data_IF_295024587725
#
_entry.id   IF_295024587725
#
_cell.length_a   1.000
_cell.length_b   1.000
_cell.length_c   1.000
_cell.angle_alpha   90.00
_cell.angle_beta   90.00
_cell.angle_gamma   90.00
#
_symmetry.space_group_name_H-M   'P 1'
#
loop_
_entity.id
_entity.type
_entity.pdbx_description
1 polymer ?
#
# COMPACT_ATOMS: atom_id res chain seq x y z
N UNK A 1 -10.07 17.08 3.85
CA UNK A 1 -9.06 17.40 3.40
C UNK A 1 -8.29 17.65 4.81
N UNK A 2 -7.42 16.80 4.75
CA UNK A 2 -6.68 17.07 6.14
C UNK A 2 -5.91 17.47 6.16
N UNK A 3 -5.11 18.39 6.87
CA UNK A 3 -4.06 19.48 6.97
C UNK A 3 -3.06 19.10 7.58
N UNK A 4 -1.77 18.78 6.29
CA UNK A 4 -0.81 18.00 6.88
C UNK A 4 0.29 18.63 7.43
N UNK A 5 -0.09 20.37 7.25
CA UNK A 5 0.40 20.99 8.44
C UNK A 5 0.54 20.78 9.76
N UNK A 6 -0.80 20.10 10.35
CA UNK A 6 -1.29 19.99 11.41
C UNK A 6 -0.80 18.83 12.26
N UNK A 7 -0.71 17.67 10.97
CA UNK A 7 -0.20 16.55 11.21
C UNK A 7 1.48 16.34 11.79
N UNK A 8 2.08 17.55 10.79
CA UNK A 8 3.54 17.56 10.70
C UNK A 8 4.09 18.34 12.02
N UNK A 9 3.21 18.57 12.55
CA UNK A 9 3.12 19.53 14.03
C UNK A 9 2.73 18.57 14.91
N UNK A 10 1.24 17.70 14.65
CA UNK A 10 1.50 16.75 15.56
C UNK A 10 2.41 15.43 15.85
N UNK A 11 3.36 15.08 14.72
CA UNK A 11 3.86 13.59 15.12
C UNK A 11 4.78 14.23 16.28
N UNK A 12 5.54 15.31 15.91
CA UNK A 12 7.42 15.72 17.05
C UNK A 12 6.36 16.10 18.40
N UNK A 13 5.27 16.64 18.70
CA UNK A 13 4.53 16.15 19.99
C UNK A 13 4.04 15.09 20.27
N UNK A 14 3.89 14.16 19.83
CA UNK A 14 3.34 12.39 19.77
C UNK A 14 4.83 11.83 20.34
N UNK A 15 6.02 11.86 19.28
CA UNK A 15 6.64 11.59 19.56
C UNK A 15 7.71 11.43 20.82
N UNK A 16 7.57 12.92 21.38
CA UNK A 16 8.32 13.37 22.43
C UNK A 16 7.21 12.82 23.70
N UNK A 17 6.26 12.95 23.86
CA UNK A 17 5.09 12.68 24.56
C UNK A 17 5.99 10.91 24.87
N UNK A 18 5.68 9.90 23.84
CA UNK A 18 5.91 8.56 23.70
C UNK A 18 7.63 8.35 24.72
N UNK A 19 8.44 9.05 24.40
CA UNK A 19 9.73 9.22 24.59
C UNK A 19 10.02 9.50 26.13
N UNK A 20 9.17 10.53 26.83
CA UNK A 20 8.96 11.36 27.92
C UNK A 20 7.98 9.77 29.17
N UNK A 21 6.65 9.11 28.69
CA UNK A 21 6.04 8.18 28.59
C UNK A 21 7.16 6.90 29.35
N UNK A 22 7.83 6.59 28.15
CA UNK A 22 8.59 5.51 28.13
C UNK A 22 10.36 5.90 29.36
N UNK A 23 10.77 7.04 29.36
CA UNK A 23 11.29 7.36 30.75
C UNK A 23 10.95 7.19 32.01
N UNK A 24 9.11 7.09 31.80
CA UNK A 24 8.78 7.08 33.40
C UNK A 24 8.86 5.75 33.39
N UNK A 25 9.90 4.88 34.26
CA UNK A 25 10.02 3.79 34.35
C UNK A 25 8.48 2.80 35.41
N UNK A 26 7.81 3.25 35.67
CA UNK A 26 6.83 3.10 36.15
C UNK A 26 5.66 2.68 35.02
N UNK A 27 5.79 1.61 34.93
CA UNK A 27 4.57 0.88 34.23
C UNK A 27 3.11 0.79 34.36
N UNK A 28 2.50 0.34 35.66
CA UNK A 28 1.56 0.47 36.02
C UNK A 28 0.69 1.62 35.94
N UNK A 29 1.27 2.92 36.52
CA UNK A 29 0.58 4.57 36.27
C UNK A 29 0.76 4.83 34.57
N UNK A 30 1.26 4.25 33.68
CA UNK A 30 1.46 4.69 32.41
C UNK A 30 0.04 4.18 32.09
N UNK A 31 0.23 2.74 32.06
CA UNK A 31 -1.00 1.81 31.74
C UNK A 31 -2.35 2.16 32.08
N UNK A 32 -2.50 2.91 33.42
CA UNK A 32 -3.46 3.35 34.17
C UNK A 32 -4.06 5.04 33.42
N UNK A 33 -2.88 6.11 32.89
CA UNK A 33 -2.71 7.13 32.03
C UNK A 33 -3.54 6.97 30.52
N UNK A 34 -2.62 5.71 30.12
CA UNK A 34 -3.26 5.42 28.69
C UNK A 34 -5.02 5.03 28.65
N UNK A 35 -5.48 4.08 29.54
CA UNK A 35 -6.60 3.48 29.68
C UNK A 35 -7.35 4.98 29.43
N UNK A 36 -7.41 5.75 30.12
CA UNK A 36 -8.44 6.85 30.30
C UNK A 36 -8.05 7.79 28.94
N UNK A 37 -7.35 7.81 28.07
CA UNK A 37 -7.18 8.69 26.94
C UNK A 37 -8.11 7.75 25.45
N UNK A 38 -8.84 6.75 25.98
CA UNK A 38 -9.78 6.19 24.51
C UNK A 38 -9.55 6.41 23.75
N UNK A 39 -8.34 5.87 23.22
CA UNK A 39 -7.75 6.34 21.59
C UNK A 39 -8.64 5.09 20.51
N UNK A 40 -9.76 5.43 19.77
CA UNK A 40 -9.99 4.57 18.75
C UNK A 40 -10.11 5.13 17.51
N UNK A 41 -9.59 3.88 16.53
CA UNK A 41 -9.54 4.32 14.99
C UNK A 41 -10.54 2.99 14.46
N UNK A 42 -10.76 4.02 12.96
CA UNK A 42 -11.18 3.31 12.04
C UNK A 42 -10.78 2.73 10.84
N UNK A 43 -10.40 1.62 10.32
CA UNK A 43 -9.80 0.86 9.48
C UNK A 43 -10.51 1.52 7.97
N UNK A 44 -9.80 2.02 7.28
CA UNK A 44 -10.32 1.81 5.78
C UNK A 44 -10.12 0.11 4.68
N UNK A 45 -9.17 -0.71 6.00
CA UNK A 45 -8.48 -1.78 5.39
C UNK A 45 -9.86 -3.36 5.36
N UNK A 46 -10.86 -2.46 6.54
CA UNK A 46 -11.67 -3.60 7.11
C UNK A 46 -12.70 -3.73 5.79
N UNK A 47 -13.45 -4.69 6.24
CA UNK A 47 -14.79 -5.16 5.32
C UNK A 47 -15.69 -4.75 6.52
N UNK A 48 -16.64 -3.62 5.99
CA UNK A 48 -17.92 -3.15 6.95
C UNK A 48 -18.87 -4.83 6.67
N UNK A 49 -19.23 -5.33 7.21
CA UNK A 49 -19.97 -6.49 7.10
C UNK A 49 -21.52 -6.47 6.45
N UNK A 50 -21.16 -7.08 4.79
CA UNK A 50 -22.63 -7.67 4.47
C UNK A 50 -23.61 -8.02 5.15
N UNK A 51 -24.75 -7.31 6.52
CA UNK A 51 -25.53 -7.82 6.77
C UNK A 51 -26.73 -8.49 5.98
N UNK A 52 -27.17 -10.33 5.76
CA UNK A 52 -27.63 -10.48 5.39
C UNK A 52 -28.55 -10.34 5.61
N UNK A 53 -29.51 -9.08 5.96
CA UNK A 53 -30.76 -8.68 6.30
C UNK A 53 -31.67 -7.00 6.01
N UNK A 54 -32.03 -7.23 5.13
CA UNK A 54 -32.68 -5.98 4.56
C UNK A 54 -33.63 -5.62 6.06
N UNK A 55 -33.35 -4.36 6.40
CA UNK A 55 -33.98 -3.89 7.30
C UNK A 55 -33.60 -4.21 8.60
N UNK A 56 -33.32 -3.43 9.71
CA UNK A 56 -33.12 -3.26 10.81
C UNK A 56 -31.84 -1.92 11.24
N UNK A 57 -32.19 -0.89 11.68
CA UNK A 57 -31.60 -0.22 12.66
C UNK A 57 -29.46 -0.60 12.88
N UNK A 58 -28.70 -1.20 11.99
CA UNK A 58 -27.38 -1.51 11.98
C UNK A 58 -26.75 -0.86 10.41
N UNK A 59 -27.43 -0.26 9.66
CA UNK A 59 -27.06 0.61 8.28
C UNK A 59 -26.21 2.21 9.81
N UNK A 60 -26.67 2.41 11.19
CA UNK A 60 -26.14 3.18 11.60
C UNK A 60 -25.14 2.38 11.77
N UNK A 61 -24.31 1.40 11.86
CA UNK A 61 -23.29 1.06 12.77
C UNK A 61 -22.02 1.13 11.81
N UNK A 62 -21.49 1.97 12.43
CA UNK A 62 -20.02 3.11 11.53
C UNK A 62 -18.76 2.24 11.01
N UNK A 63 -17.93 2.14 10.63
CA UNK A 63 -16.52 1.23 9.85
C UNK A 63 -16.21 0.89 11.39
N UNK A 64 -15.54 -0.57 11.11
CA UNK A 64 -15.07 -1.10 11.97
C UNK A 64 -13.93 -0.14 13.70
N UNK A 65 -14.51 -0.22 14.48
CA UNK A 65 -13.54 0.74 15.31
C UNK A 65 -12.97 -0.15 16.19
N UNK A 66 -11.22 0.55 16.35
CA UNK A 66 -10.57 -0.44 17.15
C UNK A 66 -10.51 0.65 18.41
N UNK A 67 -10.26 0.25 19.21
CA UNK A 67 -10.09 0.82 20.55
C UNK A 67 -8.52 0.28 21.28
N UNK A 68 -7.57 1.42 20.96
CA UNK A 68 -6.21 0.62 21.56
C UNK A 68 -5.62 1.85 22.07
N UNK A 69 -5.72 1.69 23.68
CA UNK A 69 -5.36 2.65 24.53
C UNK A 69 -3.62 2.86 24.69
N UNK A 70 -2.77 3.00 23.67
CA UNK A 70 -1.16 3.10 23.84
C UNK A 70 -0.99 3.90 23.04
N UNK A 71 -0.05 4.46 23.13
CA UNK A 71 0.36 6.21 23.02
C UNK A 71 1.40 5.78 21.56
N UNK A 72 2.20 4.57 21.92
CA UNK A 72 2.70 4.10 20.92
C UNK A 72 1.53 3.22 19.34
N UNK A 73 1.13 2.75 20.04
CA UNK A 73 -0.01 2.39 18.98
C UNK A 73 -0.54 4.03 17.94
N UNK A 74 -1.12 4.70 18.81
CA UNK A 74 -1.51 5.91 18.30
C UNK A 74 -0.47 6.16 17.18
N UNK A 75 0.81 6.63 18.25
CA UNK A 75 2.49 7.55 16.90
C UNK A 75 2.39 6.29 16.04
N UNK A 76 2.66 4.64 15.79
CA UNK A 76 2.63 4.22 14.60
C UNK A 76 0.85 4.09 13.45
N UNK A 77 0.03 4.73 13.95
CA UNK A 77 -1.14 4.87 13.18
C UNK A 77 -1.15 6.36 12.30
N UNK A 78 -0.74 7.25 13.03
CA UNK A 78 -0.87 8.85 12.81
C UNK A 78 0.58 8.29 11.81
N UNK A 79 1.48 7.98 11.85
CA UNK A 79 2.28 7.59 10.88
C UNK A 79 2.38 7.17 9.68
N UNK A 80 1.12 5.91 9.73
CA UNK A 80 0.94 5.08 8.66
C UNK A 80 0.01 6.01 7.76
N UNK A 81 -0.75 6.41 8.61
CA UNK A 81 -1.83 7.47 7.48
C UNK A 81 -1.57 8.71 7.39
N UNK A 82 -0.61 9.70 7.66
CA UNK A 82 0.12 10.51 7.15
C UNK A 82 0.87 10.57 5.71
N UNK A 83 1.72 9.13 5.91
CA UNK A 83 2.41 8.55 4.49
C UNK A 83 1.23 8.20 3.73
N UNK A 84 0.04 7.39 3.82
CA UNK A 84 -0.59 7.32 2.60
C UNK A 84 -1.54 8.54 1.79
N UNK A 85 -1.43 9.66 3.10
CA UNK A 85 -2.25 10.77 2.50
C UNK A 85 -1.06 11.53 1.79
N UNK A 86 0.53 11.70 2.36
CA UNK A 86 1.13 12.22 1.94
C UNK A 86 1.60 11.86 0.31
N UNK A 87 1.69 10.46 0.22
CA UNK A 87 2.10 9.75 -1.13
C UNK A 87 0.88 9.63 -2.19
N UNK A 88 -0.19 10.30 -1.83
CA UNK A 88 -1.54 10.19 -2.46
C UNK A 88 -1.86 11.93 -3.03
N UNK A 89 -1.05 12.86 -2.49
CA UNK A 89 -1.24 14.08 -2.56
C UNK A 89 -0.31 14.49 -4.36
N UNK A 90 -0.87 15.13 -5.27
CA UNK A 90 -0.52 15.26 -6.78
C UNK A 90 0.25 16.31 -6.93
N UNK A 91 1.56 15.40 -6.52
CA UNK A 91 2.45 16.80 -7.03
C UNK A 91 3.12 16.60 -8.46
N UNK A 92 3.09 18.30 -8.65
CA UNK A 92 3.31 18.79 -10.29
C UNK A 92 4.53 18.32 -10.60
N UNK A 93 5.25 18.19 -9.78
CA UNK A 93 7.08 17.55 -10.38
C UNK A 93 6.87 16.03 -10.00
N UNK A 94 7.07 15.46 -11.08
CA UNK A 94 7.46 13.91 -11.35
C UNK A 94 9.09 13.72 -10.22
N UNK A 95 9.67 14.32 -9.86
CA UNK A 95 10.78 13.73 -9.54
C UNK A 95 10.30 14.30 -7.75
N UNK A 96 9.81 15.43 -7.56
CA UNK A 96 9.21 15.39 -5.83
C UNK A 96 8.36 14.28 -6.05
N UNK A 97 7.38 13.97 -5.98
CA UNK A 97 6.65 12.23 -6.15
C UNK A 97 7.25 11.76 -6.37
N UNK A 98 8.28 10.61 -6.93
CA UNK A 98 9.20 9.82 -7.16
C UNK A 98 10.12 9.42 -5.62
N UNK A 99 10.23 10.92 -5.32
CA UNK A 99 11.24 10.74 -3.48
C UNK A 99 10.45 11.06 -2.43
N UNK A 100 9.36 11.43 -2.56
CA UNK A 100 8.13 11.33 -1.67
C UNK A 100 8.20 10.17 -1.64
N UNK A 101 7.38 8.92 -2.65
CA UNK A 101 6.92 7.96 -2.39
C UNK A 101 8.26 6.69 -1.84
N UNK A 102 9.46 7.43 -1.92
CA UNK A 102 10.38 6.67 -1.70
C UNK A 102 10.24 6.71 -0.14
N UNK A 103 10.43 8.12 0.49
CA UNK A 103 10.78 7.92 1.66
C UNK A 103 9.40 7.70 2.26
N UNK A 104 8.16 7.71 1.85
CA UNK A 104 6.31 6.83 2.56
C UNK A 104 7.56 5.46 2.63
N UNK A 105 7.85 4.77 1.25
CA UNK A 105 8.17 3.17 1.49
C UNK A 105 9.43 3.20 2.67
N UNK A 106 10.15 3.97 3.14
CA UNK A 106 11.04 3.69 4.07
C UNK A 106 10.30 3.52 5.52
N UNK A 107 9.77 4.60 5.59
CA UNK A 107 8.70 4.76 6.71
C UNK A 107 7.73 3.70 6.79
N UNK A 108 6.83 2.85 6.16
CA UNK A 108 6.45 2.21 6.34
C UNK A 108 7.09 0.42 6.67
N UNK A 109 8.21 0.65 5.89
CA UNK A 109 9.52 -0.27 6.45
C UNK A 109 10.13 -0.44 7.56
N UNK A 110 10.35 0.61 8.02
CA UNK A 110 10.59 1.34 9.89
C UNK A 110 9.93 0.61 10.53
N UNK A 111 8.07 0.96 10.23
CA UNK A 111 6.97 0.66 10.43
C UNK A 111 6.85 -0.75 11.14
N UNK A 112 7.25 -1.64 9.95
CA UNK A 112 7.60 -2.58 9.73
C UNK A 112 8.13 -3.65 10.64
N UNK A 113 9.36 -3.25 10.86
CA UNK A 113 10.86 -3.88 11.21
C UNK A 113 11.49 -3.62 12.87
N UNK A 114 11.24 -1.79 12.60
CA UNK A 114 11.12 -1.68 14.60
C UNK A 114 10.01 -1.10 15.31
N UNK A 115 9.49 -0.53 14.66
CA UNK A 115 7.98 -0.24 15.62
C UNK A 115 7.29 -1.40 15.84
N UNK A 116 6.49 -1.95 14.80
CA UNK A 116 5.36 -2.67 15.29
C UNK A 116 5.76 -3.81 16.14
N UNK A 117 6.96 -4.67 15.95
CA UNK A 117 7.15 -5.76 16.37
C UNK A 117 7.68 -5.41 18.42
N UNK A 118 7.87 -3.85 18.47
CA UNK A 118 7.89 -3.45 19.88
C UNK A 118 6.23 -3.45 20.63
N UNK A 119 5.13 -3.67 20.38
CA UNK A 119 3.97 -3.18 20.18
C UNK A 119 2.85 -4.79 20.54
N UNK A 120 4.04 -5.90 19.61
CA UNK A 120 3.54 -7.22 19.72
C UNK A 120 3.06 -7.65 21.23
N UNK A 121 4.07 -7.61 22.04
CA UNK A 121 4.11 -8.22 23.35
C UNK A 121 3.27 -7.39 24.27
N UNK A 122 2.46 -6.32 24.00
CA UNK A 122 1.43 -5.63 24.50
C UNK A 122 0.00 -5.83 23.59
N UNK A 123 0.12 -6.46 22.74
CA UNK A 123 -1.18 -6.58 22.18
C UNK A 123 -2.02 -8.33 22.63
N UNK A 124 -3.07 -7.69 23.34
CA UNK A 124 -4.04 -9.24 23.84
C UNK A 124 -4.92 -8.92 22.63
N UNK A 125 -5.22 -8.04 21.92
CA UNK A 125 -6.47 -8.05 21.51
C UNK A 125 -6.21 -7.59 19.62
N UNK A 126 -7.72 -7.77 19.23
CA UNK A 126 -8.32 -7.59 17.79
C UNK A 126 -7.51 -6.04 16.97
N UNK A 127 -6.27 -6.11 16.73
CA UNK A 127 -5.88 -5.20 15.79
C UNK A 127 -6.15 -4.92 14.27
N UNK A 128 -6.15 -3.45 14.09
CA UNK A 128 -6.30 -2.92 12.62
C UNK A 128 -5.52 -3.49 11.42
N UNK A 129 -5.95 -3.77 10.29
CA UNK A 129 -4.72 -4.37 9.40
C UNK A 129 -3.37 -3.00 9.22
N UNK A 130 -3.75 -1.80 9.48
CA UNK A 130 -2.80 -1.03 9.49
C UNK A 130 -1.57 -1.18 10.23
N UNK A 131 -2.17 -1.82 11.43
CA UNK A 131 -0.89 -2.05 12.78
C UNK A 131 -0.61 -3.25 12.60
N UNK A 132 -0.52 -3.81 11.59
CA UNK A 132 0.09 -5.61 11.55
C UNK A 132 1.63 -5.23 10.45
N UNK A 133 2.28 -6.17 10.50
CA UNK A 133 3.61 -5.84 9.87
C UNK A 133 3.48 -6.54 8.49
N UNK A 134 2.77 -7.11 7.57
CA UNK A 134 2.27 -7.57 6.70
C UNK A 134 2.09 -6.60 6.03
N UNK A 135 0.90 -5.81 6.27
CA UNK A 135 0.07 -4.68 5.56
C UNK A 135 1.43 -3.21 5.66
N UNK A 136 1.99 -3.28 6.53
CA UNK A 136 3.46 -2.19 6.56
C UNK A 136 4.28 -2.55 5.38
N UNK A 137 4.81 -3.87 5.30
CA UNK A 137 5.57 -4.53 3.73
C UNK A 137 4.61 -4.08 2.82
N UNK A 138 3.54 -4.84 2.71
CA UNK A 138 2.44 -4.20 1.67
C UNK A 138 2.69 -2.61 1.31
N UNK A 139 2.41 -1.93 1.83
CA UNK A 139 2.29 -0.16 1.35
C UNK A 139 3.79 0.14 1.36
N UNK A 140 4.69 -0.79 1.76
CA UNK A 140 6.03 -0.22 1.56
C UNK A 140 6.56 -0.38 -0.18
N UNK A 141 6.04 -1.82 -0.19
CA UNK A 141 6.28 -2.30 -1.53
C UNK A 141 5.28 -1.30 -2.84
N UNK A 142 4.32 -1.45 -2.32
CA UNK A 142 3.16 -0.29 -3.22
C UNK A 142 3.72 0.96 -3.33
N UNK A 143 4.39 1.68 -2.72
CA UNK A 143 5.50 3.30 -2.84
C UNK A 143 6.65 3.04 -3.68
N UNK A 144 7.16 1.95 -3.39
CA UNK A 144 8.13 1.73 -4.32
C UNK A 144 8.16 1.29 -6.13
N UNK A 145 6.74 0.64 -5.78
CA UNK A 145 6.41 0.32 -7.47
C UNK A 145 6.10 1.96 -8.03
N UNK A 146 4.95 2.35 -7.36
CA UNK A 146 4.44 3.84 -7.72
C UNK A 146 5.63 4.99 -8.47
N UNK A 147 6.65 4.91 -7.14
CA UNK A 147 8.10 6.18 -7.41
C UNK A 147 8.85 4.81 -8.71
N UNK A 148 8.80 4.06 -8.92
CA UNK A 148 9.49 3.66 -9.93
C UNK A 148 8.50 3.89 -11.06
N UNK A 149 6.69 3.48 -11.32
CA UNK A 149 6.09 4.22 -12.50
C UNK A 149 6.25 6.19 -12.32
N UNK A 150 6.62 6.93 -11.88
CA UNK A 150 6.71 8.08 -11.81
C UNK A 150 7.97 8.34 -12.68
N UNK A 151 9.07 7.53 -11.79
CA UNK A 151 10.57 7.47 -12.34
C UNK A 151 9.97 6.69 -13.89
N UNK A 152 9.58 5.77 -14.61
CA UNK A 152 9.26 5.59 -15.89
C UNK A 152 8.49 6.88 -16.48
N UNK A 153 7.87 7.04 -16.54
CA UNK A 153 7.22 8.59 -16.52
C UNK A 153 8.17 9.80 -17.01
N UNK A 154 8.83 9.79 -16.47
CA UNK A 154 10.08 10.89 -15.53
C UNK A 154 10.93 10.42 -17.23
N UNK A 155 11.94 9.34 -17.17
CA UNK A 155 12.69 8.72 -18.41
C UNK A 155 11.94 8.62 -19.84
N UNK A 156 10.56 8.66 -19.80
CA UNK A 156 10.07 8.52 -21.22
C UNK A 156 10.31 9.77 -21.90
N UNK A 157 10.65 10.92 -20.84
CA UNK A 157 10.68 12.12 -21.62
C UNK A 157 11.95 12.46 -22.27
N UNK A 158 13.11 11.40 -22.13
CA UNK A 158 14.11 11.57 -22.94
C UNK A 158 14.05 10.43 -23.79
N UNK A 159 13.21 9.78 -24.10
CA UNK A 159 13.28 8.98 -25.50
C UNK A 159 13.99 7.79 -25.14
N UNK A 160 14.17 6.64 -23.96
CA UNK A 160 14.90 5.96 -23.77
C UNK A 160 14.50 4.52 -24.75
N UNK A 161 15.89 3.54 -25.21
CA UNK A 161 15.65 2.44 -25.66
C UNK A 161 14.46 1.49 -25.05
N UNK A 162 13.33 0.98 -25.70
CA UNK A 162 12.51 0.25 -25.93
C UNK A 162 12.81 -0.90 -24.53
N UNK A 163 14.05 -1.57 -24.58
CA UNK A 163 14.35 -2.63 -24.36
C UNK A 163 14.68 -1.97 -22.64
N UNK A 164 15.13 -0.56 -22.16
CA UNK A 164 15.16 -0.58 -21.23
C UNK A 164 13.59 0.03 -20.38
N UNK A 165 12.79 0.46 -21.06
CA UNK A 165 11.63 0.89 -20.69
C UNK A 165 10.91 -0.42 -20.08
N UNK A 166 11.22 -1.37 -20.88
CA UNK A 166 10.39 -3.04 -21.11
C UNK A 166 11.07 -3.59 -19.41
N UNK A 167 12.21 -3.47 -19.21
CA UNK A 167 12.74 -3.92 -18.11
C UNK A 167 12.42 -3.18 -16.85
N UNK A 168 12.30 -1.79 -16.87
CA UNK A 168 11.97 -0.76 -16.29
C UNK A 168 10.28 -1.34 -15.43
N UNK A 169 9.59 -1.56 -16.49
CA UNK A 169 8.06 -1.73 -16.42
C UNK A 169 7.96 -3.14 -15.63
N UNK A 170 8.63 -4.25 -16.05
CA UNK A 170 8.68 -5.52 -15.18
C UNK A 170 9.20 -5.33 -13.84
N UNK A 171 10.30 -4.59 -13.47
CA UNK A 171 9.80 -3.83 -12.23
C UNK A 171 9.15 -3.93 -11.52
N UNK A 172 8.38 -3.02 -12.04
CA UNK A 172 7.26 -2.84 -11.03
C UNK A 172 6.51 -3.80 -10.72
N UNK A 173 6.44 -4.85 -11.77
CA UNK A 173 5.76 -5.83 -11.32
C UNK A 173 5.91 -6.59 -10.37
N UNK A 174 7.52 -7.35 -10.42
CA UNK A 174 8.18 -7.36 -9.14
C UNK A 174 7.97 -7.10 -7.82
N UNK A 175 7.80 -5.77 -7.57
CA UNK A 175 7.46 -5.01 -6.65
C UNK A 175 5.91 -5.80 -6.44
N UNK A 176 5.29 -5.46 -6.90
CA UNK A 176 3.64 -5.99 -6.80
C UNK A 176 3.49 -8.10 -6.63
N UNK A 177 4.47 -8.58 -7.35
CA UNK A 177 4.58 -10.17 -6.56
C UNK A 177 5.12 -10.14 -5.46
N UNK A 178 5.74 -9.44 -4.77
CA UNK A 178 6.43 -9.28 -3.70
C UNK A 178 5.18 -9.19 -2.51
N UNK A 179 4.31 -7.67 -2.84
CA UNK A 179 3.15 -7.18 -2.29
C UNK A 179 1.99 -8.57 -1.97
N UNK A 180 1.61 -9.27 -3.01
CA UNK A 180 0.95 -10.23 -3.30
C UNK A 180 1.62 -11.30 -1.91
N UNK A 181 2.43 -11.47 -1.96
CA UNK A 181 2.88 -12.71 -1.06
C UNK A 181 2.60 -12.05 0.52
N UNK A 182 3.35 -11.04 1.05
CA UNK A 182 2.71 -10.37 2.07
C UNK A 182 0.63 -9.84 2.24
N UNK A 183 0.24 -9.66 1.37
CA UNK A 183 -0.63 -9.73 1.40
C UNK A 183 -1.49 -11.28 1.93
N UNK A 184 -0.98 -12.00 1.23
CA UNK A 184 -1.35 -13.10 1.64
C UNK A 184 -1.27 -14.21 3.08
N UNK A 185 -0.04 -13.37 3.24
CA UNK A 185 0.19 -13.46 4.63
C UNK A 185 -0.77 -12.39 5.88
N UNK A 186 -1.10 -11.48 5.19
CA UNK A 186 -2.05 -10.12 5.90
C UNK A 186 -2.91 -10.67 6.05
N UNK A 187 -3.98 -11.64 5.18
CA UNK A 187 -5.20 -12.17 5.12
C UNK A 187 -5.12 -13.18 6.32
N UNK A 188 -4.10 -13.80 6.29
CA UNK A 188 -4.27 -14.84 7.66
C UNK A 188 -4.80 -14.44 9.24
N UNK A 189 -3.30 -13.59 9.13
CA UNK A 189 -3.76 -12.30 10.15
C UNK A 189 -5.14 -11.69 10.38
N UNK A 190 -5.47 -11.52 9.57
CA UNK A 190 -7.01 -9.86 10.00
C UNK A 190 -8.07 -10.69 8.87
N UNK A 191 -8.83 -11.12 9.80
CA UNK A 191 -10.23 -12.23 9.68
C UNK A 191 -11.06 -10.85 8.84
N UNK A 192 -10.65 -9.69 8.67
CA UNK A 192 -11.92 -8.91 7.96
C UNK A 192 -10.93 -7.91 6.84
N UNK A 193 -9.69 -8.61 5.92
CA UNK A 193 -9.02 -7.69 5.61
C UNK A 193 -10.04 -7.28 3.84
N UNK A 194 -9.63 -6.31 3.88
CA UNK A 194 -10.99 -6.19 2.55
C UNK A 194 -10.02 -6.59 1.09
N UNK A 195 -10.68 -7.03 0.05
CA UNK A 195 -10.19 -7.27 -1.16
C UNK A 195 -9.63 -6.36 -1.79
N UNK A 196 -9.74 -5.06 -1.62
CA UNK A 196 -9.79 -3.95 -2.43
C UNK A 196 -8.28 -3.45 -2.99
N UNK A 197 -7.34 -3.89 -1.72
CA UNK A 197 -6.24 -3.47 -2.29
C UNK A 197 -5.75 -4.77 -2.91
N UNK A 198 -6.05 -6.01 -2.74
CA UNK A 198 -5.59 -6.93 -3.55
C UNK A 198 -5.99 -6.80 -5.29
N UNK A 199 -7.17 -6.01 -5.20
CA UNK A 199 -7.46 -5.70 -6.43
C UNK A 199 -7.20 -4.86 -7.04
N UNK A 200 -6.38 -4.20 -6.30
CA UNK A 200 -5.49 -3.07 -6.79
C UNK A 200 -3.77 -3.63 -7.31
N UNK A 201 -2.98 -4.64 -6.09
CA UNK A 201 -2.16 -5.15 -6.74
C UNK A 201 -2.31 -6.03 -7.89
N UNK A 202 -3.12 -6.09 -8.21
CA UNK A 202 -3.64 -7.33 -9.16
C UNK A 202 -3.50 -6.56 -10.65
N UNK A 203 -4.65 -5.58 -10.48
CA UNK A 203 -4.59 -4.82 -11.48
C UNK A 203 -3.57 -4.23 -11.94
N UNK A 204 -2.59 -3.23 -11.02
CA UNK A 204 -1.49 -2.84 -11.18
C UNK A 204 -0.41 -3.75 -11.83
N UNK A 205 -0.27 -5.18 -11.06
CA UNK A 205 0.60 -5.84 -11.91
C UNK A 205 0.56 -6.60 -13.44
N UNK A 206 -0.54 -6.56 -13.73
CA UNK A 206 -1.02 -6.85 -15.24
C UNK A 206 -1.27 -5.89 -15.69
N UNK A 207 -1.65 -4.81 -15.78
CA UNK A 207 -0.83 -3.67 -16.38
C UNK A 207 0.72 -3.40 -16.64
N UNK A 208 1.19 -3.19 -15.93
CA UNK A 208 2.47 -2.76 -15.78
C UNK A 208 3.60 -4.45 -16.52
N UNK A 209 3.03 -5.73 -16.35
CA UNK A 209 3.36 -6.79 -17.51
C UNK A 209 3.18 -6.53 -18.20
N UNK A 210 1.97 -5.81 -19.36
CA UNK A 210 1.51 -5.77 -20.07
C UNK A 210 2.51 -4.89 -21.07
N UNK A 211 2.49 -3.48 -20.28
CA UNK A 211 3.58 -2.67 -20.82
C UNK A 211 4.91 -3.10 -20.99
N UNK A 212 5.69 -4.09 -19.93
CA UNK A 212 6.98 -4.52 -20.30
C UNK A 212 6.68 -5.39 -21.51
N UNK A 213 5.90 -6.22 -21.53
CA UNK A 213 5.31 -7.14 -22.78
C UNK A 213 6.06 -6.43 -24.42
N UNK A 214 4.68 -5.39 -24.23
CA UNK A 214 4.99 -3.99 -25.24
C UNK A 214 6.11 -3.81 -25.83
N UNK A 215 6.85 -3.20 -24.86
CA UNK A 215 8.35 -2.82 -24.83
C UNK A 215 9.57 -3.85 -25.61
N UNK A 216 9.03 -4.59 -24.67
CA UNK A 216 10.31 -5.92 -25.55
C UNK A 216 9.50 -6.15 -26.63
N UNK A 217 8.20 -6.31 -27.22
CA UNK A 217 8.06 -6.53 -28.76
C UNK A 217 8.41 -5.83 -29.28
N UNK A 218 8.47 -4.70 -29.11
CA UNK A 218 8.90 -3.56 -29.97
C UNK A 218 10.23 -3.52 -30.05
N UNK A 219 11.10 -3.52 -29.11
CA UNK A 219 12.44 -3.80 -29.17
C UNK A 219 13.21 -5.24 -30.16
N UNK A 220 12.22 -6.05 -29.85
CA UNK A 220 12.54 -7.28 -30.63
C UNK A 220 12.13 -7.25 -32.07
N UNK A 221 11.14 -6.49 -32.54
CA UNK A 221 10.78 -6.07 -33.85
C UNK A 221 11.98 -5.45 -34.73
N UNK A 222 12.12 -3.92 -33.96
CA UNK A 222 13.04 -3.26 -34.20
C UNK A 222 14.67 -4.27 -34.72
N UNK A 223 15.08 -5.37 -33.86
CA UNK A 223 15.73 -6.55 -34.51
C UNK A 223 15.57 -7.45 -35.71
N UNK A 224 13.97 -7.00 -36.49
CA UNK A 224 13.84 -7.83 -37.64
C UNK A 224 13.25 -9.06 -37.33
N UNK A 225 13.06 -9.50 -35.55
CA UNK A 225 12.11 -10.77 -34.97
C UNK A 225 10.92 -10.83 -35.10
N UNK A 226 10.42 -10.52 -36.37
CA UNK A 226 8.96 -10.17 -36.25
C UNK A 226 8.01 -11.06 -35.66
N UNK A 227 8.38 -12.57 -35.86
CA UNK A 227 7.88 -13.64 -35.46
C UNK A 227 7.96 -13.73 -33.91
N UNK A 228 9.03 -13.21 -32.81
CA UNK A 228 8.94 -13.19 -31.99
C UNK A 228 8.26 -12.33 -31.23
N UNK A 229 8.55 -11.05 -31.54
CA UNK A 229 7.30 -9.86 -31.34
C UNK A 229 6.21 -10.36 -31.01
N UNK A 230 5.39 -11.34 -32.11
CA UNK A 230 4.14 -11.32 -31.84
C UNK A 230 4.20 -12.79 -30.80
N UNK A 231 4.49 -13.73 -30.82
CA UNK A 231 4.61 -14.53 -29.97
C UNK A 231 4.65 -13.93 -28.49
N UNK A 232 5.69 -13.13 -28.09
CA UNK A 232 5.67 -12.61 -26.99
C UNK A 232 4.08 -11.94 -26.48
N UNK A 233 3.70 -11.19 -27.32
CA UNK A 233 2.63 -10.49 -27.16
C UNK A 233 1.21 -11.21 -27.24
N UNK A 234 1.41 -12.62 -27.70
CA UNK A 234 0.40 -13.38 -27.55
C UNK A 234 0.38 -14.57 -26.26
N UNK A 235 1.85 -14.30 -25.77
CA UNK A 235 1.56 -15.02 -24.17
C UNK A 235 1.37 -14.13 -23.30
N UNK A 236 1.86 -12.83 -23.81
CA UNK A 236 0.93 -11.78 -22.37
C UNK A 236 -0.44 -11.82 -22.89
N UNK A 237 -0.96 -12.28 -23.65
CA UNK A 237 -2.75 -11.49 -23.82
C UNK A 237 -2.93 -12.91 -23.32
N UNK A 238 -2.48 -14.45 -23.25
CA UNK A 238 -2.61 -15.32 -22.83
C UNK A 238 -2.85 -15.33 -20.97
N UNK A 239 -2.06 -14.97 -20.62
CA UNK A 239 -1.50 -14.27 -19.11
C UNK A 239 -2.80 -13.77 -18.16
N UNK A 240 -3.15 -12.59 -19.24
CA UNK A 240 -4.38 -11.98 -18.58
C UNK A 240 -5.39 -12.75 -18.47
N UNK A 241 -5.81 -13.46 -19.66
CA UNK A 241 -6.70 -14.24 -19.55
C UNK A 241 -7.42 -15.24 -18.25
N UNK A 242 -6.44 -16.02 -18.15
CA UNK A 242 -5.99 -16.55 -16.72
C UNK A 242 -6.18 -15.87 -15.62
N UNK A 243 -5.61 -14.65 -15.30
CA UNK A 243 -5.43 -14.04 -14.36
C UNK A 243 -6.97 -12.99 -14.29
N UNK A 244 -7.88 -12.51 -15.16
CA UNK A 244 -8.75 -11.77 -15.14
C UNK A 244 -10.22 -12.29 -14.96
N UNK A 245 -9.99 -13.04 -14.04
CA UNK A 245 -11.21 -13.39 -13.36
C UNK A 245 -11.88 -13.02 -12.43
N UNK A 246 -11.35 -11.38 -12.32
CA UNK A 246 -11.39 -10.65 -11.15
C UNK A 246 -12.32 -9.45 -12.28
N UNK A 247 -13.62 -8.61 -11.99
CA UNK A 247 -14.49 -7.30 -12.46
C UNK A 247 -13.67 -6.59 -13.49
N UNK A 248 -14.96 -7.08 -14.41
CA UNK A 248 -15.22 -6.07 -15.81
C UNK A 248 -14.80 -4.52 -15.91
N UNK A 249 -14.56 -4.19 -14.41
CA UNK A 249 -13.92 -2.70 -14.62
C UNK A 249 -13.21 -2.34 -15.31
N UNK A 250 -12.02 -2.92 -14.65
CA UNK A 250 -11.01 -2.78 -15.03
C UNK A 250 -10.45 -3.37 -16.38
N UNK A 251 -10.61 -4.27 -16.97
CA UNK A 251 -10.56 -4.39 -18.43
C UNK A 251 -10.69 -3.13 -19.05
N UNK A 252 -11.61 -2.11 -18.62
CA UNK A 252 -11.71 -1.21 -19.85
C UNK A 252 -9.83 0.16 -19.29
N UNK A 253 -10.18 0.07 -18.36
CA UNK A 253 -8.90 1.00 -17.91
C UNK A 253 -7.76 0.59 -18.45
N UNK A 254 -7.64 -1.12 -18.69
CA UNK A 254 -6.52 -1.53 -19.32
C UNK A 254 -5.97 -1.43 -20.60
N UNK A 255 -7.41 -1.75 -21.46
CA UNK A 255 -7.45 -1.48 -22.71
C UNK A 255 -7.53 0.56 -23.37
N UNK A 256 -7.75 0.92 -21.47
CA UNK A 256 -7.55 2.65 -22.60
C UNK A 256 -5.79 2.88 -22.51
N UNK A 257 -4.90 1.93 -21.85
CA UNK A 257 -4.01 2.46 -21.24
C UNK A 257 -2.46 1.89 -21.95
N UNK A 258 -2.60 0.75 -22.89
CA UNK A 258 -2.23 -0.33 -23.59
C UNK A 258 -1.90 -0.11 -24.69
#
# INVERSE_FOLDING_TARGET
MVDIQKLERYLPFLHNLVHHFDSIGDKPLSIQMTQKLGISWTSPLTLSPPSPSFLTDADLRGPKSFQIDNLCFELGIVQFFLWCNASRMGFTNLLQSATLLRRAAGVYQYLAYEFLPLLKDAQSFECPPEATIPVSYVMSLICLAESQIVAIMKAKEQKPADILLSKLHYGVVKYFDLAMIFYSTATKECKNFSPILMEYISCYKVLYELKSYKYMAEAVKAEGKTGNAIALLGKALNNEQISAGGTKSWQKVIKQDV
#
